data_IF_225512495206
#
_entry.id   IF_225512495206
#
_cell.length_a   1.000
_cell.length_b   1.000
_cell.length_c   1.000
_cell.angle_alpha   90.00
_cell.angle_beta   90.00
_cell.angle_gamma   90.00
#
_symmetry.space_group_name_H-M   'P 1'
#
loop_
_entity.id
_entity.type
_entity.pdbx_description
1 polymer ?
#
# COMPACT_ATOMS: atom_id res chain seq x y z
N UNK A 1 -10.17 14.97 -1.55
CA UNK A 1 -10.23 13.41 -1.14
C UNK A 1 -8.70 12.75 -1.69
N UNK A 2 -7.95 11.95 -1.28
CA UNK A 2 -7.25 11.50 -1.41
C UNK A 2 -7.31 9.70 -1.89
N UNK A 3 -6.66 9.43 -3.16
CA UNK A 3 -7.01 8.17 -3.65
C UNK A 3 -6.30 7.19 -3.10
N UNK A 4 -6.49 5.87 -2.93
CA UNK A 4 -5.37 4.98 -2.17
C UNK A 4 -5.61 3.71 -2.59
N UNK A 5 -5.10 3.22 -3.40
CA UNK A 5 -4.86 1.70 -4.19
C UNK A 5 -4.23 0.58 -2.57
N UNK A 6 -4.59 0.03 -2.13
CA UNK A 6 -4.07 -1.01 -1.35
C UNK A 6 -3.59 -2.18 -2.00
N UNK A 7 -2.42 -3.06 -1.68
CA UNK A 7 -1.94 -4.17 -2.33
C UNK A 7 -1.20 -4.61 -1.04
N UNK A 8 -1.43 -5.88 -0.83
CA UNK A 8 -0.83 -7.17 -0.33
C UNK A 8 -0.27 -8.10 -1.17
N UNK A 9 1.02 -9.13 -0.10
CA UNK A 9 1.51 -10.19 -0.35
C UNK A 9 1.74 -10.69 0.68
N UNK A 10 1.17 -11.99 0.62
CA UNK A 10 1.08 -12.79 1.90
C UNK A 10 0.24 -12.35 3.05
N UNK A 11 1.31 -11.75 4.38
CA UNK A 11 0.25 -11.30 5.04
C UNK A 11 0.51 -9.72 5.43
N UNK A 12 1.33 -8.85 4.42
CA UNK A 12 2.08 -7.81 4.79
C UNK A 12 0.69 -6.66 3.23
N UNK A 13 0.22 -5.96 3.95
CA UNK A 13 -0.48 -4.94 3.51
C UNK A 13 0.11 -3.54 3.19
N UNK A 14 0.26 -2.68 2.25
CA UNK A 14 0.75 -1.65 1.41
C UNK A 14 -0.54 -0.83 0.90
N UNK A 15 -0.26 0.47 0.49
CA UNK A 15 -0.96 1.47 0.19
C UNK A 15 0.29 2.31 -1.20
N UNK A 16 -0.42 2.86 -1.99
CA UNK A 16 -0.17 3.48 -2.91
C UNK A 16 -1.23 4.94 -3.12
N UNK A 17 -0.21 5.62 -2.89
CA UNK A 17 -1.31 7.09 -3.26
C UNK A 17 -1.68 7.15 -4.65
N UNK A 18 -2.69 7.37 -5.25
CA UNK A 18 -2.65 7.57 -6.92
C UNK A 18 -2.33 9.38 -7.29
N UNK A 19 -2.70 9.91 -6.84
CA UNK A 19 -2.69 11.38 -7.17
C UNK A 19 -0.95 11.97 -6.87
N UNK A 20 -0.03 11.34 -6.65
CA UNK A 20 1.29 11.61 -6.71
C UNK A 20 1.86 11.16 -8.52
N UNK A 21 2.92 12.47 -8.44
CA UNK A 21 4.01 12.04 -10.06
C UNK A 21 4.89 10.52 -9.60
N UNK A 22 4.99 10.08 -8.22
CA UNK A 22 5.46 8.85 -7.78
C UNK A 22 4.40 7.09 -8.53
N UNK A 23 3.27 7.28 -8.34
CA UNK A 23 2.18 6.68 -8.59
C UNK A 23 2.82 5.04 -8.76
N UNK A 24 3.58 5.79 -10.55
CA UNK A 24 3.67 4.74 -11.76
C UNK A 24 4.79 3.93 -10.84
N UNK A 25 5.59 4.52 -10.51
CA UNK A 25 7.04 3.66 -10.17
C UNK A 25 6.61 2.89 -9.08
N UNK A 26 5.97 3.30 -7.63
CA UNK A 26 5.31 2.90 -6.69
C UNK A 26 4.61 1.67 -6.93
N UNK A 27 3.53 1.24 -7.73
CA UNK A 27 2.98 0.27 -8.42
C UNK A 27 4.23 -0.74 -9.07
N UNK A 28 4.99 0.07 -9.79
CA UNK A 28 6.02 -0.89 -10.68
C UNK A 28 7.08 -1.57 -9.35
N UNK A 29 7.40 -1.19 -8.66
CA UNK A 29 8.21 -1.47 -7.18
C UNK A 29 7.35 -2.99 -6.36
N UNK A 30 6.50 -2.20 -6.31
CA UNK A 30 5.13 -3.44 -5.33
C UNK A 30 4.75 -4.45 -6.79
N UNK A 31 4.74 -4.40 -7.79
CA UNK A 31 4.31 -5.32 -8.74
C UNK A 31 5.72 -6.74 -8.79
N UNK A 32 6.90 -5.71 -9.11
CA UNK A 32 8.33 -6.50 -8.52
C UNK A 32 8.84 -7.34 -7.36
N UNK A 33 7.71 -6.77 -6.33
CA UNK A 33 8.31 -7.79 -4.61
C UNK A 33 6.62 -8.93 -5.00
N UNK A 34 5.81 -8.89 -5.62
CA UNK A 34 5.16 -9.71 -5.83
C UNK A 34 4.07 -9.25 -4.91
N UNK A 35 3.58 -7.96 -4.58
CA UNK A 35 2.59 -7.78 -4.13
C UNK A 35 1.19 -7.52 -5.32
N UNK A 36 0.01 -7.77 -5.17
CA UNK A 36 -1.38 -7.69 -5.85
C UNK A 36 -2.09 -6.80 -4.99
N UNK A 37 -3.00 -6.77 -6.26
CA UNK A 37 -4.19 -5.10 -5.39
C UNK A 37 -4.83 -6.00 -4.98
N UNK A 38 -5.37 -5.43 -3.42
CA UNK A 38 -6.28 -5.81 -2.33
C UNK A 38 -7.49 -4.69 -2.62
N UNK A 39 -8.64 -4.71 -2.90
CA UNK A 39 -10.09 -4.47 -3.06
C UNK A 39 -9.66 -3.52 -3.80
N UNK A 40 -10.47 -2.29 -4.01
CA UNK A 40 -11.07 -1.31 -4.74
C UNK A 40 -10.33 -0.49 -4.05
N UNK A 41 -10.04 1.29 -4.97
CA UNK A 41 -9.28 2.24 -4.64
C UNK A 41 -10.12 2.99 -3.31
N UNK A 42 -9.67 3.43 -2.26
CA UNK A 42 -10.26 4.05 -1.19
C UNK A 42 -10.06 5.22 -1.27
N UNK A 43 -11.38 5.96 -1.46
CA UNK A 43 -11.24 7.54 -1.37
C UNK A 43 -11.01 7.94 -0.10
N UNK A 44 -10.48 8.72 0.89
CA UNK A 44 -10.60 9.20 1.96
C UNK A 44 -9.57 10.54 2.96
N UNK A 45 -9.74 11.06 3.33
CA UNK A 45 -9.08 12.34 3.43
C UNK A 45 -7.71 12.58 4.25
N UNK A 46 -7.39 11.57 5.16
CA UNK A 46 -6.15 10.90 5.19
C UNK A 46 -5.93 9.31 5.03
N UNK A 47 -4.60 8.78 4.93
CA UNK A 47 -4.25 7.54 5.02
C UNK A 47 -4.34 6.64 6.01
N UNK A 48 -4.66 6.97 7.26
CA UNK A 48 -5.33 6.36 8.63
C UNK A 48 -7.02 6.00 8.74
N UNK A 49 -7.83 6.97 7.37
CA UNK A 49 -9.22 7.30 6.86
C UNK A 49 -9.44 5.78 6.31
N UNK A 50 -8.71 5.48 5.31
CA UNK A 50 -8.15 4.61 3.65
C UNK A 50 -8.38 3.30 4.37
N UNK A 51 -6.93 3.22 5.62
CA UNK A 51 -6.59 2.10 6.26
C UNK A 51 -7.91 1.21 7.28
N UNK A 52 -8.62 2.41 8.29
CA UNK A 52 -9.76 2.26 8.73
C UNK A 52 -10.76 1.18 7.78
N UNK A 53 -11.29 2.50 6.50
CA UNK A 53 -11.64 1.47 5.36
C UNK A 53 -11.78 0.26 4.91
N UNK A 54 -10.45 -0.03 4.84
CA UNK A 54 -10.25 -0.82 4.17
C UNK A 54 -9.84 -2.61 5.42
N UNK A 55 -9.83 -2.07 6.62
CA UNK A 55 -9.88 -3.62 7.58
C UNK A 55 -11.29 -3.60 7.62
N UNK A 56 -12.34 -2.74 7.80
CA UNK A 56 -13.26 -3.01 8.15
C UNK A 56 -14.29 -3.87 6.67
N UNK A 57 -13.32 -3.53 5.44
CA UNK A 57 -14.19 -4.22 4.21
C UNK A 57 -13.23 -5.35 4.28
N UNK A 58 -12.05 -5.47 4.46
CA UNK A 58 -11.61 -6.97 4.44
C UNK A 58 -11.28 -7.33 5.82
N UNK A 59 -12.58 -8.30 6.50
CA UNK A 59 -12.32 -9.20 8.06
C UNK A 59 -10.65 -10.15 8.47
N UNK A 60 -10.22 -10.01 7.43
CA UNK A 60 -8.71 -10.44 7.51
C UNK A 60 -7.96 -10.65 8.44
N UNK A 61 -7.21 -11.04 8.97
CA UNK A 61 -6.61 -11.21 10.10
C UNK A 61 -5.28 -10.17 9.41
N UNK A 62 -5.42 -9.01 8.97
CA UNK A 62 -4.14 -8.47 8.57
C UNK A 62 -2.95 -8.08 9.64
N UNK A 63 -2.28 -9.11 10.02
CA UNK A 63 -1.04 -8.85 11.37
C UNK A 63 0.16 -7.34 11.21
N UNK A 64 0.11 -6.93 9.48
CA UNK A 64 1.00 -6.09 9.44
C UNK A 64 0.57 -4.93 8.34
N UNK A 65 0.13 -3.86 8.64
CA UNK A 65 -0.01 -2.58 7.92
C UNK A 65 1.24 -1.91 7.45
N UNK A 66 2.36 -2.27 6.44
CA UNK A 66 3.08 -1.45 6.04
C UNK A 66 3.20 -0.14 5.59
N UNK A 67 3.04 0.81 6.12
CA UNK A 67 3.34 2.36 5.62
C UNK A 67 4.50 2.35 4.45
N UNK A 68 4.37 1.40 3.52
CA UNK A 68 5.68 1.75 2.48
C UNK A 68 5.22 3.39 1.89
N UNK A 69 5.91 4.33 2.53
CA UNK A 69 6.50 5.51 1.76
C UNK A 69 7.75 5.07 0.86
N UNK A 70 8.16 4.88 -0.30
CA UNK A 70 8.73 4.89 -0.73
C UNK A 70 9.72 4.36 -0.38
N UNK A 71 10.38 3.08 0.44
CA UNK A 71 11.88 3.04 1.38
C UNK A 71 12.78 2.70 0.58
N UNK A 72 13.71 4.05 -0.54
CA UNK A 72 14.10 4.27 -1.04
C UNK A 72 15.77 3.86 -0.19
N UNK A 73 15.50 3.26 1.04
CA UNK A 73 16.35 2.84 2.05
C UNK A 73 16.34 1.35 2.25
N UNK A 74 15.51 0.54 2.30
CA UNK A 74 15.38 -1.14 3.07
C UNK A 74 16.15 -2.23 1.64
N UNK A 75 16.60 -1.55 0.57
CA UNK A 75 17.16 -2.06 -0.14
C UNK A 75 18.49 -1.31 -0.71
N UNK A 76 19.19 -0.67 0.16
CA UNK A 76 20.84 0.08 0.44
C UNK A 76 21.12 -1.31 1.04
N UNK A 77 21.78 -2.40 0.24
CA UNK A 77 22.26 -3.18 0.83
C UNK A 77 23.77 -3.36 1.77
N UNK A 78 23.49 -4.01 2.63
CA UNK A 78 25.07 -4.67 2.91
C UNK A 78 26.43 -4.37 1.64
N UNK A 79 27.31 -3.92 2.30
CA UNK A 79 27.92 -5.06 3.29
C UNK A 79 28.22 -4.72 4.88
#
# INVERSE_FOLDING_TARGET
MLRFQFYKSQDVVTHVKLDTPTTEDEIRQLAEQGFTESGDVISAPTILKAMEQHQNRHEDTIKEYATIGVILGLFSGYP
#
